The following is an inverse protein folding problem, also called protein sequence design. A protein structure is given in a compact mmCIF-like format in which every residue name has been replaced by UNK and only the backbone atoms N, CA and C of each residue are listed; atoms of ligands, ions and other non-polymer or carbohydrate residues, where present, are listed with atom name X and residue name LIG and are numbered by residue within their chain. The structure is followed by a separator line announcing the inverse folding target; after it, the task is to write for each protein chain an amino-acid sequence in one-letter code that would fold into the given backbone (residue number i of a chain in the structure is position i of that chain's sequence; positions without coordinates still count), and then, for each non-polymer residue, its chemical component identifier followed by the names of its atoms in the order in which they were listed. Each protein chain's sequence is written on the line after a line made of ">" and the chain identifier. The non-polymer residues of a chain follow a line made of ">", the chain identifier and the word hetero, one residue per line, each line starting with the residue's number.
data_IF_251491736675
#
_entry.id   IF_251491736675
#
_cell.length_a   1.000
_cell.length_b   1.000
_cell.length_c   1.000
_cell.angle_alpha   90.00
_cell.angle_beta   90.00
_cell.angle_gamma   90.00
#
_symmetry.space_group_name_H-M   'P 1'
#
loop_
_entity.id
_entity.type
_entity.pdbx_description
1 polymer ?
#
# COMPACT_ATOMS: atom_id res chain seq x y z
N UNK A 1 69.48 26.11 50.61
CA UNK A 1 69.78 27.32 49.52
C UNK A 1 69.59 26.92 48.14
N UNK A 2 68.79 27.53 47.24
CA UNK A 2 67.31 27.76 47.45
C UNK A 2 66.16 26.67 47.01
N UNK A 3 65.15 26.64 47.57
CA UNK A 3 64.04 25.86 47.03
C UNK A 3 63.44 26.59 45.44
N UNK A 4 63.07 25.91 44.64
CA UNK A 4 62.24 26.66 43.43
C UNK A 4 60.81 26.17 43.45
N UNK A 5 59.77 26.71 43.76
CA UNK A 5 58.88 26.73 43.70
C UNK A 5 58.32 26.87 42.00
N UNK A 6 57.65 25.51 41.69
CA UNK A 6 57.26 25.48 40.32
C UNK A 6 55.83 25.75 40.68
N UNK A 7 55.34 27.25 39.81
CA UNK A 7 54.05 28.01 39.73
C UNK A 7 52.98 26.61 39.06
N UNK A 8 52.02 26.05 39.87
CA UNK A 8 50.87 24.98 39.08
C UNK A 8 49.74 26.60 38.70
N UNK A 9 50.29 27.31 37.92
CA UNK A 9 49.14 27.76 37.79
C UNK A 9 48.99 28.65 36.01
N UNK A 10 49.69 27.25 35.54
CA UNK A 10 49.49 26.97 34.03
C UNK A 10 48.78 25.79 33.91
N UNK A 11 47.70 25.04 33.83
CA UNK A 11 46.95 23.68 33.25
C UNK A 11 45.90 23.83 33.16
N UNK A 12 45.04 24.80 33.71
CA UNK A 12 43.64 24.95 33.44
C UNK A 12 43.30 25.67 32.68
N UNK A 13 43.96 25.79 31.36
CA UNK A 13 43.19 27.00 29.78
C UNK A 13 42.71 25.48 28.94
N UNK A 14 42.53 24.44 29.30
CA UNK A 14 41.84 23.74 28.32
C UNK A 14 40.20 24.15 28.57
N UNK A 15 40.09 25.02 28.31
CA UNK A 15 38.78 25.36 28.37
C UNK A 15 37.52 24.61 27.37
N UNK A 16 36.78 23.56 27.40
CA UNK A 16 35.53 23.70 26.69
C UNK A 16 35.78 24.35 25.13
N UNK A 17 36.68 23.22 24.01
CA UNK A 17 36.17 23.25 22.90
C UNK A 17 34.50 22.79 23.08
N UNK A 18 33.33 23.73 23.23
CA UNK A 18 32.54 23.26 23.01
C UNK A 18 32.12 23.31 21.34
N UNK A 19 31.99 22.06 20.63
CA UNK A 19 31.64 21.60 19.78
C UNK A 19 30.57 22.41 19.38
N UNK A 20 30.22 23.38 18.21
CA UNK A 20 28.94 24.44 18.25
C UNK A 20 28.21 23.61 17.99
N UNK A 21 26.99 23.68 18.55
CA UNK A 21 26.02 21.99 18.21
C UNK A 21 25.62 22.56 16.83
N UNK A 22 25.65 21.34 15.66
CA UNK A 22 25.51 21.23 14.19
C UNK A 22 24.41 22.18 14.20
N UNK A 23 24.42 23.01 13.09
CA UNK A 23 23.12 24.06 12.95
C UNK A 23 22.16 22.95 12.09
N UNK A 24 20.80 23.08 12.57
CA UNK A 24 19.61 22.31 11.61
C UNK A 24 19.96 22.33 10.36
N UNK A 25 19.17 21.58 9.58
CA UNK A 25 19.55 21.32 7.88
C UNK A 25 18.59 20.66 7.33
N UNK A 26 18.00 21.11 6.44
CA UNK A 26 16.51 20.49 5.62
C UNK A 26 17.74 19.12 4.89
N UNK A 27 17.01 17.94 5.45
CA UNK A 27 17.33 16.66 4.99
C UNK A 27 16.95 16.18 3.96
N UNK A 28 15.53 16.29 3.82
CA UNK A 28 14.64 15.83 2.58
C UNK A 28 13.27 16.31 2.68
N UNK A 29 13.01 16.99 1.74
CA UNK A 29 11.51 17.58 1.41
C UNK A 29 10.97 17.06 0.11
N UNK A 30 9.51 17.17 0.40
CA UNK A 30 8.20 16.84 -0.61
C UNK A 30 7.43 17.55 -0.74
N UNK A 31 6.61 18.26 -1.59
CA UNK A 31 5.61 18.89 -1.22
C UNK A 31 4.48 18.26 -2.49
N UNK A 32 3.15 18.89 -2.19
CA UNK A 32 2.05 18.59 -3.12
C UNK A 32 1.05 18.73 -2.93
N UNK A 33 -0.06 17.93 -3.50
CA UNK A 33 -1.67 17.82 -3.91
C UNK A 33 -2.40 16.19 -3.37
N UNK A 34 -2.79 16.27 -2.24
CA UNK A 34 -2.93 14.94 -2.18
C UNK A 34 -4.70 14.88 -1.68
N UNK A 35 -5.61 13.78 -1.75
CA UNK A 35 -6.76 13.70 -1.54
C UNK A 35 -7.60 14.31 -3.16
N UNK A 36 -6.98 14.46 -4.53
CA UNK A 36 -7.44 14.94 -5.21
C UNK A 36 -8.58 13.80 -5.71
N UNK A 37 -10.03 13.85 -5.72
CA UNK A 37 -11.00 12.85 -6.52
C UNK A 37 -10.93 13.33 -8.07
N UNK A 38 -10.68 12.55 -8.78
CA UNK A 38 -11.31 12.64 -10.29
C UNK A 38 -11.77 11.33 -10.64
N UNK A 39 -12.88 11.88 -11.33
CA UNK A 39 -14.00 10.70 -12.18
C UNK A 39 -14.09 10.95 -13.44
N UNK A 40 -13.98 9.77 -14.34
CA UNK A 40 -13.56 10.36 -15.94
C UNK A 40 -14.62 9.02 -16.56
N UNK A 41 -15.52 9.25 -17.38
CA UNK A 41 -16.50 8.49 -18.27
C UNK A 41 -15.84 8.24 -19.62
N UNK A 42 -15.69 7.11 -20.02
CA UNK A 42 -15.90 6.74 -21.61
C UNK A 42 -17.19 6.02 -21.86
N UNK A 43 -17.40 7.20 -22.86
CA UNK A 43 -19.22 6.83 -24.08
C UNK A 43 -18.83 6.59 -24.94
N UNK A 44 -19.09 5.26 -25.19
CA UNK A 44 -18.57 4.71 -26.89
C UNK A 44 -20.56 4.72 -27.48
N UNK A 45 -20.03 5.88 -28.69
CA UNK A 45 -21.46 6.58 -29.21
C UNK A 45 -21.81 5.12 -30.53
N UNK A 46 -20.86 4.26 -30.49
CA UNK A 46 -21.55 3.34 -31.29
C UNK A 46 -22.27 2.22 -30.78
N UNK A 47 -22.07 1.78 -29.75
CA UNK A 47 -22.79 0.89 -28.38
C UNK A 47 -23.83 1.66 -27.10
N UNK A 48 -23.75 2.46 -27.56
CA UNK A 48 -24.46 3.62 -25.97
C UNK A 48 -23.68 2.87 -24.91
N UNK A 49 -22.49 2.11 -24.78
CA UNK A 49 -22.42 1.84 -23.62
C UNK A 49 -21.11 2.61 -22.86
N UNK A 50 -21.49 2.67 -21.66
CA UNK A 50 -20.36 3.65 -20.89
C UNK A 50 -19.57 3.01 -19.73
N UNK A 51 -18.39 3.66 -19.72
CA UNK A 51 -17.77 2.74 -18.78
C UNK A 51 -17.11 3.93 -17.57
N UNK A 52 -16.95 3.72 -16.59
CA UNK A 52 -16.39 4.79 -15.51
C UNK A 52 -15.08 3.97 -15.05
N UNK A 53 -14.21 5.18 -14.69
CA UNK A 53 -13.08 5.29 -13.22
C UNK A 53 -12.90 6.51 -12.47
N UNK A 54 -12.97 5.91 -11.15
CA UNK A 54 -13.02 6.84 -10.09
C UNK A 54 -12.02 6.59 -9.44
N UNK A 55 -11.26 7.55 -8.99
CA UNK A 55 -9.74 8.06 -8.66
C UNK A 55 -10.06 8.56 -6.96
N UNK A 56 -8.91 8.55 -6.63
CA UNK A 56 -8.19 9.42 -5.53
C UNK A 56 -7.07 9.54 -6.12
N UNK A 57 -6.23 10.98 -6.34
CA UNK A 57 -4.89 10.95 -6.76
C UNK A 57 -4.25 11.71 -5.55
N UNK A 58 -2.99 11.39 -5.54
CA UNK A 58 -2.26 12.07 -4.63
C UNK A 58 -0.39 12.28 -5.72
N UNK A 59 -0.52 13.98 -5.21
CA UNK A 59 0.92 13.69 -6.42
C UNK A 59 1.83 14.76 -5.35
N UNK A 60 3.33 14.54 -5.16
CA UNK A 60 4.18 14.65 -4.22
C UNK A 60 5.64 15.06 -5.17
N UNK A 61 6.38 15.97 -4.93
CA UNK A 61 7.17 16.68 -5.94
C UNK A 61 8.54 16.60 -4.97
N UNK A 62 10.09 16.39 -5.56
CA UNK A 62 11.20 17.04 -5.19
C UNK A 62 12.15 16.98 -5.96
N UNK A 63 12.99 18.44 -5.57
CA UNK A 63 13.81 18.89 -6.08
C UNK A 63 14.96 19.93 -5.89
N UNK A 64 15.19 20.56 -6.28
CA UNK A 64 15.73 21.78 -5.97
C UNK A 64 14.53 22.65 -5.44
N UNK A 65 14.14 22.67 -4.11
CA UNK A 65 12.98 23.29 -3.41
C UNK A 65 13.69 23.77 -2.04
N UNK A 66 14.67 23.74 -1.54
CA UNK A 66 15.42 24.05 -0.35
C UNK A 66 14.91 25.45 -0.16
N UNK A 67 15.56 26.47 -1.13
CA UNK A 67 15.10 27.69 -0.96
C UNK A 67 13.89 27.96 -0.54
N UNK A 68 12.84 27.83 -0.53
CA UNK A 68 11.21 27.99 -0.20
C UNK A 68 10.97 27.86 1.15
N UNK A 69 11.94 26.77 1.83
CA UNK A 69 12.13 26.08 3.33
C UNK A 69 13.01 27.22 4.01
N UNK A 70 14.40 27.32 3.19
CA UNK A 70 15.51 28.38 4.40
C UNK A 70 15.37 29.76 4.42
N UNK A 71 14.51 30.02 2.96
CA UNK A 71 14.89 31.79 2.48
C UNK A 71 13.32 32.28 2.13
N UNK A 72 12.27 31.46 2.44
CA UNK A 72 11.17 32.24 1.79
C UNK A 72 10.83 32.36 -0.08
N UNK A 73 11.99 31.29 -0.58
CA UNK A 73 11.69 31.88 -1.88
C UNK A 73 11.00 31.07 -2.38
N UNK A 74 9.73 31.53 -2.87
CA UNK A 74 8.42 30.66 -3.76
C UNK A 74 8.82 30.64 -5.34
N UNK A 75 9.74 31.13 -5.77
CA UNK A 75 10.08 30.94 -7.20
C UNK A 75 10.46 29.58 -7.21
N UNK A 76 10.59 28.47 -6.87
CA UNK A 76 10.70 27.11 -7.02
C UNK A 76 9.86 26.35 -6.89
N UNK A 77 8.73 27.09 -5.97
CA UNK A 77 6.93 26.05 -6.11
C UNK A 77 6.43 26.77 -7.08
N UNK A 78 6.21 25.17 -7.60
CA UNK A 78 4.61 24.48 -8.76
C UNK A 78 3.68 24.52 -7.66
N UNK A 79 3.34 25.66 -7.72
CA UNK A 79 1.84 26.04 -6.69
C UNK A 79 0.97 24.55 -6.54
N UNK A 80 0.06 23.94 -5.61
CA UNK A 80 -0.23 22.75 -5.41
C UNK A 80 -1.08 22.40 -6.22
N UNK A 81 -2.39 24.26 -5.98
CA UNK A 81 -3.31 24.09 -7.19
C UNK A 81 -3.13 23.93 -8.64
N UNK A 82 -1.81 24.45 -8.81
CA UNK A 82 -0.97 23.96 -10.12
C UNK A 82 -1.48 22.50 -10.38
N UNK A 83 -0.70 21.71 -9.34
CA UNK A 83 -0.53 20.24 -9.01
C UNK A 83 -1.90 19.79 -9.32
N UNK A 84 -2.59 20.12 -8.93
CA UNK A 84 -4.64 19.76 -9.01
C UNK A 84 -4.98 19.89 -10.24
N UNK A 85 -4.47 21.12 -11.10
CA UNK A 85 -5.10 21.10 -12.56
C UNK A 85 -3.95 20.63 -13.00
N UNK A 86 -2.92 20.34 -13.14
CA UNK A 86 -2.29 18.99 -14.00
C UNK A 86 -3.03 17.76 -13.73
N UNK A 87 -3.19 16.96 -12.00
CA UNK A 87 -4.01 15.77 -12.51
C UNK A 87 -5.19 15.97 -13.19
N UNK A 88 -5.93 16.80 -13.40
CA UNK A 88 -6.77 17.08 -13.90
C UNK A 88 -7.14 16.97 -15.68
N UNK A 89 -6.15 17.78 -16.27
CA UNK A 89 -5.71 17.69 -17.45
C UNK A 89 -4.91 16.60 -17.83
N UNK A 90 -4.34 16.01 -17.61
CA UNK A 90 -3.40 14.75 -17.68
C UNK A 90 -4.48 13.48 -17.40
N UNK A 91 -5.44 13.27 -16.67
CA UNK A 91 -6.67 12.88 -16.55
C UNK A 91 -7.71 12.90 -18.26
N UNK A 92 -7.62 14.65 -18.74
CA UNK A 92 -8.23 14.03 -19.78
C UNK A 92 -7.97 14.05 -20.82
N UNK A 93 -6.47 14.23 -21.27
CA UNK A 93 -5.54 14.32 -22.48
C UNK A 93 -5.05 12.33 -22.17
N UNK A 94 -5.27 11.96 -21.50
CA UNK A 94 -4.60 10.28 -21.46
C UNK A 94 -5.72 9.32 -20.98
N UNK A 95 -5.48 8.26 -21.08
CA UNK A 95 -6.04 7.03 -20.42
C UNK A 95 -5.89 7.25 -18.88
N UNK A 96 -6.82 6.93 -18.29
CA UNK A 96 -6.51 6.51 -16.73
C UNK A 96 -6.84 5.04 -16.10
N UNK A 97 -6.32 4.13 -17.27
CA UNK A 97 -6.79 3.03 -17.02
C UNK A 97 -5.23 1.97 -17.99
N UNK A 98 -4.60 1.51 -17.45
CA UNK A 98 -4.08 0.91 -15.96
C UNK A 98 -3.72 2.13 -15.04
N UNK A 99 -4.17 1.92 -13.72
CA UNK A 99 -3.68 3.34 -12.90
C UNK A 99 -1.70 3.76 -13.26
N UNK A 100 -1.38 2.15 -13.01
CA UNK A 100 0.09 2.16 -13.72
C UNK A 100 0.17 3.29 -14.35
N UNK A 101 -0.55 3.18 -15.60
CA UNK A 101 0.62 4.18 -16.67
C UNK A 101 -0.08 5.26 -16.38
N UNK A 102 -1.46 5.87 -15.88
CA UNK A 102 -1.58 7.35 -15.61
C UNK A 102 -1.01 7.74 -14.55
N UNK A 103 -0.39 7.31 -13.01
CA UNK A 103 0.53 7.50 -12.52
C UNK A 103 1.92 7.99 -13.08
N UNK A 104 2.56 7.05 -13.77
CA UNK A 104 3.86 7.26 -14.88
C UNK A 104 3.45 8.37 -15.60
N UNK A 105 2.80 8.61 -16.25
CA UNK A 105 2.38 9.53 -17.31
C UNK A 105 2.27 11.15 -16.44
N UNK A 106 1.70 11.22 -15.03
CA UNK A 106 1.61 12.22 -14.26
C UNK A 106 2.83 12.56 -13.85
N UNK A 107 3.50 11.60 -13.69
CA UNK A 107 5.16 11.80 -12.67
C UNK A 107 5.87 12.16 -13.81
N UNK A 108 6.06 11.88 -14.75
CA UNK A 108 6.77 12.43 -16.31
C UNK A 108 6.65 13.51 -16.56
N UNK A 109 5.77 14.11 -16.70
CA UNK A 109 5.34 15.24 -16.99
C UNK A 109 5.74 16.16 -16.13
N UNK A 110 5.65 16.08 -15.00
CA UNK A 110 6.45 17.16 -13.72
C UNK A 110 8.17 17.24 -14.21
N UNK A 111 8.81 16.04 -14.06
CA UNK A 111 9.95 16.16 -14.24
C UNK A 111 10.39 17.07 -15.88
N UNK A 112 9.38 16.40 -17.16
CA UNK A 112 10.10 17.03 -18.32
C UNK A 112 9.29 18.73 -18.36
N UNK A 113 8.61 19.34 -17.61
CA UNK A 113 8.37 20.71 -17.54
C UNK A 113 9.12 21.32 -16.57
N UNK A 114 9.70 20.96 -15.75
CA UNK A 114 10.10 21.67 -14.49
C UNK A 114 11.26 21.09 -14.03
N UNK A 115 12.47 21.86 -14.85
CA UNK A 115 14.18 21.56 -14.65
C UNK A 115 14.30 21.23 -13.51
N UNK A 116 14.05 22.07 -12.34
CA UNK A 116 14.40 22.11 -11.10
C UNK A 116 14.02 20.88 -10.18
N UNK A 117 12.84 20.14 -10.78
CA UNK A 117 11.85 19.14 -10.39
C UNK A 117 12.54 17.71 -10.76
N UNK A 118 13.14 17.08 -9.48
CA UNK A 118 14.20 15.44 -10.10
C UNK A 118 12.76 14.10 -9.31
N UNK A 119 11.59 14.60 -8.63
CA UNK A 119 11.22 13.26 -8.76
C UNK A 119 9.74 14.03 -8.29
N UNK A 120 9.17 12.95 -9.21
CA UNK A 120 7.30 12.56 -8.54
C UNK A 120 6.79 11.33 -8.36
N UNK A 121 6.49 11.49 -6.87
CA UNK A 121 5.90 10.55 -6.50
C UNK A 121 3.94 10.54 -6.56
N UNK A 122 3.76 10.13 -7.08
CA UNK A 122 1.98 9.29 -7.93
C UNK A 122 1.43 8.66 -6.87
N UNK A 123 0.37 8.99 -6.52
CA UNK A 123 -0.20 7.55 -5.33
C UNK A 123 -1.48 7.91 -6.17
N UNK A 124 -2.64 6.64 -6.37
CA UNK A 124 -3.21 6.53 -7.41
C UNK A 124 -4.20 5.33 -6.49
N UNK A 125 -5.49 6.17 -5.71
CA UNK A 125 -6.35 5.22 -5.21
C UNK A 125 -8.09 4.99 -6.41
N UNK A 126 -8.25 3.63 -6.96
CA UNK A 126 -8.79 3.07 -7.37
C UNK A 126 -10.37 2.60 -6.88
N UNK A 127 -11.53 3.32 -6.87
CA UNK A 127 -12.46 3.32 -6.19
C UNK A 127 -13.47 2.42 -7.50
N UNK A 128 -13.99 1.28 -6.74
CA UNK A 128 -14.37 0.13 -7.42
C UNK A 128 -16.43 0.97 -7.82
N UNK A 129 -16.13 0.50 -9.19
CA UNK A 129 -17.59 0.86 -9.65
C UNK A 129 -18.48 -0.37 -10.37
N UNK A 130 -18.36 -1.47 -10.03
CA UNK A 130 -19.04 -2.92 -10.64
C UNK A 130 -20.50 -2.54 -11.44
N UNK A 131 -20.29 -3.01 -12.84
CA UNK A 131 -21.60 -2.75 -14.08
C UNK A 131 -22.65 -3.33 -13.10
N UNK A 132 -23.85 -2.97 -12.83
CA UNK A 132 -24.89 -3.86 -12.58
C UNK A 132 -25.24 -4.64 -13.88
N UNK A 133 -25.95 -6.02 -13.46
CA UNK A 133 -26.77 -6.62 -14.19
C UNK A 133 -28.04 -6.60 -13.93
N UNK A 134 -29.02 -6.35 -15.25
CA UNK A 134 -30.16 -6.30 -15.20
C UNK A 134 -30.93 -7.22 -16.08
N UNK A 135 -32.02 -7.99 -15.21
CA UNK A 135 -32.54 -9.30 -16.33
C UNK A 135 -31.54 -10.23 -16.88
N UNK A 136 -30.40 -10.28 -16.29
CA UNK A 136 -29.40 -11.19 -16.96
C UNK A 136 -28.27 -10.61 -18.02
N UNK A 137 -28.48 -9.37 -18.16
CA UNK A 137 -27.54 -8.14 -18.84
C UNK A 137 -27.34 -7.10 -18.09
N UNK A 138 -25.60 -7.11 -18.20
CA UNK A 138 -24.88 -5.79 -18.31
C UNK A 138 -25.91 -4.46 -18.32
N UNK A 139 -26.09 -3.57 -17.59
CA UNK A 139 -26.51 -2.51 -18.15
C UNK A 139 -25.26 -1.52 -18.72
N UNK A 140 -25.74 -0.73 -19.55
CA UNK A 140 -24.87 0.44 -20.28
C UNK A 140 -24.18 1.13 -19.61
N UNK A 141 -25.09 2.12 -18.42
CA UNK A 141 -24.23 3.00 -17.91
C UNK A 141 -24.46 2.93 -15.97
N UNK A 142 -25.24 1.58 -15.30
CA UNK A 142 -25.70 1.99 -13.97
C UNK A 142 -24.33 0.78 -13.62
N UNK A 143 -24.01 1.68 -11.81
CA UNK A 143 -22.79 0.58 -11.32
C UNK A 143 -23.25 0.54 -9.98
N UNK A 144 -22.43 -0.14 -9.38
CA UNK A 144 -22.70 -0.22 -7.71
C UNK A 144 -21.60 -0.30 -7.04
N UNK A 145 -21.00 0.52 -6.03
CA UNK A 145 -19.90 0.28 -5.21
C UNK A 145 -20.53 -1.26 -4.20
N UNK A 146 -19.59 -2.30 -4.85
CA UNK A 146 -19.93 -3.68 -4.58
C UNK A 146 -18.77 -3.84 -2.82
N UNK A 147 -17.98 -3.26 -3.13
CA UNK A 147 -16.99 -3.43 -1.69
C UNK A 147 -16.53 -1.99 -1.24
N UNK A 148 -15.57 -1.58 -0.66
CA UNK A 148 -14.56 -0.98 -0.08
C UNK A 148 -13.36 -1.60 -0.52
N UNK A 149 -12.94 -2.48 -1.23
CA UNK A 149 -11.66 -2.73 -2.28
C UNK A 149 -11.59 -1.64 -3.49
N UNK A 150 -9.95 -1.52 -3.23
CA UNK A 150 -9.34 -0.86 -3.57
C UNK A 150 -7.92 -1.43 -4.64
N UNK A 151 -8.12 -0.69 -5.69
CA UNK A 151 -6.93 -1.40 -6.48
C UNK A 151 -5.70 0.30 -6.29
N UNK A 152 -4.80 -0.12 -5.76
CA UNK A 152 -3.95 1.02 -5.30
C UNK A 152 -2.53 1.07 -6.44
N UNK A 153 -1.94 1.93 -7.01
CA UNK A 153 -0.66 2.28 -7.57
C UNK A 153 0.11 3.11 -6.78
N UNK A 154 1.37 3.41 -6.27
CA UNK A 154 2.20 4.05 -5.55
C UNK A 154 3.83 4.01 -6.95
N UNK A 155 3.73 5.43 -7.66
CA UNK A 155 4.57 5.49 -8.81
C UNK A 155 5.67 6.61 -8.08
N UNK A 156 6.87 6.06 -8.06
CA UNK A 156 8.18 6.66 -8.18
C UNK A 156 8.34 7.30 -9.45
N UNK A 157 8.66 8.48 -10.20
CA UNK A 157 9.71 8.61 -10.90
C UNK A 157 10.46 10.06 -11.01
N UNK A 158 11.61 9.26 -11.36
CA UNK A 158 12.91 9.85 -11.41
C UNK A 158 13.61 9.87 -12.93
N UNK A 159 14.42 10.85 -13.23
CA UNK A 159 15.05 10.62 -14.81
C UNK A 159 15.99 9.65 -15.21
N UNK A 160 16.35 8.82 -14.36
CA UNK A 160 16.75 7.62 -14.29
C UNK A 160 15.63 6.07 -14.06
N UNK A 161 14.82 6.52 -14.01
CA UNK A 161 13.63 5.15 -13.88
C UNK A 161 12.22 5.59 -13.63
N UNK A 162 11.54 4.41 -13.55
CA UNK A 162 10.05 4.36 -12.90
C UNK A 162 9.94 3.54 -12.40
N UNK A 163 9.71 3.59 -10.82
CA UNK A 163 9.30 2.45 -9.97
C UNK A 163 7.83 2.35 -9.23
N UNK A 164 7.25 1.20 -10.10
CA UNK A 164 5.64 0.94 -10.16
C UNK A 164 5.84 0.12 -8.27
N UNK A 165 4.81 0.22 -7.29
CA UNK A 165 4.14 -0.70 -6.77
C UNK A 165 2.67 -0.64 -7.12
N UNK A 166 2.08 -1.75 -7.53
CA UNK A 166 0.98 -1.94 -7.06
C UNK A 166 0.14 -2.55 -6.39
N UNK A 167 -1.20 -2.63 -5.74
CA UNK A 167 -1.71 -3.27 -4.86
C UNK A 167 -3.13 -3.30 -4.54
N UNK A 168 -4.10 -4.23 -3.69
CA UNK A 168 -5.69 -4.35 -3.49
C UNK A 168 -5.30 -4.12 -2.07
N UNK A 169 -5.96 -3.14 -1.21
CA UNK A 169 -6.43 -3.17 -0.20
C UNK A 169 -8.02 -3.13 -0.24
N UNK A 170 -8.52 -3.40 1.58
CA UNK A 170 -9.88 -3.24 1.61
C UNK A 170 -10.54 -4.40 1.24
N UNK A 171 -9.82 -5.63 0.82
CA UNK A 171 -10.62 -6.48 0.56
C UNK A 171 -11.23 -7.49 1.82
N UNK A 172 -11.71 -7.48 2.22
CA UNK A 172 -12.21 -8.42 3.34
C UNK A 172 -12.61 -9.58 3.67
N UNK A 173 -11.95 -10.88 4.02
CA UNK A 173 -12.23 -12.21 3.79
C UNK A 173 -12.33 -12.89 5.00
N UNK A 174 -13.49 -14.04 5.16
CA UNK A 174 -13.58 -14.81 5.90
C UNK A 174 -13.89 -16.29 5.46
N UNK A 175 -12.71 -17.35 6.17
CA UNK A 175 -13.47 -18.26 6.48
C UNK A 175 -13.66 -19.37 7.77
N UNK A 176 -14.84 -20.14 7.69
CA UNK A 176 -15.20 -20.41 9.10
C UNK A 176 -14.58 -22.11 9.70
N UNK A 177 -13.80 -22.66 8.79
CA UNK A 177 -13.00 -23.71 9.33
C UNK A 177 -11.98 -23.66 8.40
N UNK A 178 -11.14 -24.98 8.77
CA UNK A 178 -10.00 -25.05 8.10
C UNK A 178 -8.55 -24.18 7.77
N UNK A 179 -8.50 -23.83 9.21
CA UNK A 179 -7.71 -23.09 9.57
C UNK A 179 -7.36 -23.85 10.87
N UNK A 180 -5.80 -23.66 11.01
CA UNK A 180 -5.37 -24.14 12.38
C UNK A 180 -4.55 -23.24 12.68
N UNK A 181 -3.90 -23.27 14.11
CA UNK A 181 -2.81 -22.78 14.70
C UNK A 181 -2.58 -23.66 16.09
N UNK A 182 -1.63 -24.45 15.84
CA UNK A 182 -0.65 -25.16 17.09
C UNK A 182 1.09 -25.62 16.76
N UNK A 183 1.40 -25.92 17.18
CA UNK A 183 2.66 -25.87 17.79
C UNK A 183 3.86 -24.78 18.03
N UNK A 184 3.07 -23.52 18.41
CA UNK A 184 3.85 -22.39 18.90
C UNK A 184 4.59 -22.42 19.87
N UNK A 185 5.56 -21.75 20.09
CA UNK A 185 6.21 -21.85 21.32
C UNK A 185 5.77 -21.26 22.29
N UNK A 186 5.74 -22.06 23.52
CA UNK A 186 4.90 -22.30 24.82
C UNK A 186 6.37 -21.79 26.13
N UNK A 187 6.07 -20.90 26.96
CA UNK A 187 6.48 -20.42 27.61
C UNK A 187 5.61 -19.76 28.74
N UNK A 188 5.86 -18.96 29.81
CA UNK A 188 5.40 -18.80 31.30
C UNK A 188 4.30 -17.41 31.00
N UNK A 189 4.51 -17.01 29.69
CA UNK A 189 3.49 -15.67 29.37
C UNK A 189 2.39 -16.48 28.18
N UNK A 190 2.46 -17.70 28.37
CA UNK A 190 1.56 -18.34 27.43
C UNK A 190 0.12 -18.77 27.98
N UNK A 191 -0.81 -18.64 27.24
CA UNK A 191 -2.58 -18.58 28.08
C UNK A 191 -3.44 -19.22 26.59
N UNK A 192 -2.89 -18.57 25.32
CA UNK A 192 -3.37 -19.02 24.55
C UNK A 192 -3.74 -20.92 23.65
N UNK A 193 -4.50 -21.54 23.24
CA UNK A 193 -4.76 -22.53 23.96
C UNK A 193 -4.92 -22.99 22.24
N UNK A 194 -3.81 -24.10 21.80
CA UNK A 194 -3.79 -24.56 20.46
C UNK A 194 -5.08 -25.34 19.65
N UNK A 195 -5.29 -24.79 18.79
CA UNK A 195 -6.22 -25.06 17.97
C UNK A 195 -6.33 -26.33 16.73
N UNK A 196 -6.98 -26.71 15.99
CA UNK A 196 -6.77 -27.39 14.98
C UNK A 196 -7.80 -27.19 13.97
N UNK A 197 -9.16 -26.65 14.31
CA UNK A 197 -9.91 -25.83 13.58
C UNK A 197 -10.55 -24.21 14.39
N UNK A 198 -10.29 -23.49 13.75
CA UNK A 198 -10.61 -21.94 14.13
C UNK A 198 -11.38 -21.14 12.78
N UNK A 199 -12.45 -20.62 12.86
CA UNK A 199 -12.36 -19.06 12.02
C UNK A 199 -11.05 -18.77 11.47
N UNK A 200 -10.96 -18.12 10.75
CA UNK A 200 -9.93 -17.09 10.26
C UNK A 200 -10.86 -16.41 9.29
N UNK A 201 -10.00 -14.54 9.66
CA UNK A 201 -10.58 -13.61 9.02
C UNK A 201 -9.51 -12.47 8.51
N UNK A 202 -9.56 -11.76 7.70
CA UNK A 202 -8.47 -11.14 7.44
C UNK A 202 -8.76 -9.60 6.52
N UNK A 203 -8.66 -8.59 6.85
CA UNK A 203 -8.32 -7.52 5.50
C UNK A 203 -7.09 -7.42 4.70
N UNK A 204 -7.41 -7.72 3.55
CA UNK A 204 -6.09 -8.28 2.74
C UNK A 204 -5.52 -6.64 2.57
N UNK A 205 -4.51 -6.48 2.91
CA UNK A 205 -3.30 -5.71 1.96
C UNK A 205 -2.26 -6.09 1.40
N UNK A 206 -2.23 -6.37 -0.33
CA UNK A 206 -1.15 -7.21 -1.09
C UNK A 206 -0.44 -6.01 -2.37
N UNK A 207 0.95 -6.22 -2.33
CA UNK A 207 1.38 -5.41 -2.62
C UNK A 207 2.24 -6.02 -3.42
N UNK A 208 2.73 -5.38 -4.67
CA UNK A 208 3.40 -6.08 -5.75
C UNK A 208 4.45 -5.00 -6.31
N UNK A 209 5.76 -5.16 -6.13
CA UNK A 209 6.69 -4.56 -6.85
C UNK A 209 7.09 -4.62 -8.24
N UNK A 210 6.99 -3.50 -9.09
CA UNK A 210 7.92 -3.96 -10.46
C UNK A 210 9.47 -4.07 -10.42
N UNK A 211 9.98 -4.91 -11.43
CA UNK A 211 10.97 -4.56 -12.07
C UNK A 211 11.32 -3.03 -12.40
N UNK A 212 12.24 -2.58 -11.67
CA UNK A 212 12.33 -0.53 -12.23
C UNK A 212 12.17 -0.48 -13.71
N UNK A 213 11.42 0.01 -14.82
CA UNK A 213 11.01 0.72 -15.93
C UNK A 213 12.48 1.88 -16.44
N UNK A 214 13.10 1.72 -17.22
CA UNK A 214 14.27 2.62 -17.77
C UNK A 214 13.04 4.11 -17.60
N UNK A 215 12.29 4.17 -18.36
CA UNK A 215 11.52 5.66 -18.71
C UNK A 215 9.95 5.19 -19.08
N UNK A 216 9.17 6.37 -19.24
CA UNK A 216 7.39 6.16 -19.89
C UNK A 216 7.29 5.24 -20.97
N UNK A 217 8.85 4.90 -21.99
CA UNK A 217 8.37 4.21 -23.05
C UNK A 217 7.87 2.41 -22.59
N UNK A 218 9.10 2.22 -21.76
CA UNK A 218 8.92 1.04 -21.09
C UNK A 218 7.62 0.69 -20.53
N UNK A 219 7.71 1.23 -19.72
CA UNK A 219 5.92 1.11 -18.94
C UNK A 219 5.25 1.18 -19.88
N UNK A 220 4.56 1.25 -21.20
CA UNK A 220 3.63 1.88 -22.23
C UNK A 220 4.12 0.26 -23.20
N UNK A 221 5.23 -0.19 -22.95
CA UNK A 221 5.39 -1.57 -23.58
C UNK A 221 4.48 -2.74 -22.99
N UNK A 222 4.83 -2.53 -20.95
CA UNK A 222 4.63 -3.94 -20.85
C UNK A 222 2.30 -3.40 -20.29
N UNK A 223 2.14 -2.50 -21.10
CA UNK A 223 0.18 -1.92 -20.44
C UNK A 223 -0.79 -3.11 -20.12
N UNK A 224 -0.60 -4.46 -21.15
CA UNK A 224 -0.89 -5.90 -20.72
C UNK A 224 -0.85 -6.89 -19.25
N UNK A 225 0.17 -6.25 -18.75
CA UNK A 225 0.55 -7.23 -17.39
C UNK A 225 -0.29 -6.83 -16.53
N UNK A 226 -0.28 -4.95 -16.36
CA UNK A 226 -0.73 -4.29 -15.27
C UNK A 226 -1.91 -4.85 -14.98
N UNK A 227 -3.66 -4.88 -15.72
CA UNK A 227 -4.57 -5.10 -15.52
C UNK A 227 -4.26 -6.77 -15.04
N UNK A 228 -3.80 -7.71 -16.12
CA UNK A 228 -3.02 -9.26 -15.66
C UNK A 228 -2.87 -9.33 -14.47
N UNK A 229 -1.25 -8.49 -14.02
CA UNK A 229 -1.20 -9.43 -12.50
C UNK A 229 -2.17 -9.10 -11.46
N UNK A 230 -3.22 -7.77 -11.45
CA UNK A 230 -4.02 -7.00 -10.75
C UNK A 230 -5.00 -8.60 -10.31
N UNK A 231 -5.93 -9.03 -11.83
CA UNK A 231 -6.97 -10.37 -12.07
C UNK A 231 -6.14 -11.24 -11.40
N UNK A 232 -5.10 -11.95 -11.96
CA UNK A 232 -4.20 -13.19 -11.48
C UNK A 232 -3.65 -12.97 -9.19
N UNK A 233 -3.32 -11.35 -9.07
CA UNK A 233 -2.98 -11.64 -7.50
C UNK A 233 -4.00 -11.76 -6.51
N UNK A 234 -5.64 -11.00 -7.33
CA UNK A 234 -6.75 -10.81 -6.51
C UNK A 234 -7.02 -12.25 -7.11
N UNK A 235 -7.01 -13.02 -7.64
CA UNK A 235 -7.93 -14.44 -7.84
C UNK A 235 -7.14 -15.46 -6.92
N UNK A 236 -5.55 -15.84 -7.24
CA UNK A 236 -4.61 -16.40 -6.62
C UNK A 236 -4.94 -16.17 -4.86
N UNK A 237 -4.86 -14.85 -4.24
CA UNK A 237 -5.12 -14.43 -2.87
C UNK A 237 -6.97 -15.05 -2.61
N UNK A 238 -7.54 -15.30 -2.84
CA UNK A 238 -9.19 -15.34 -2.84
C UNK A 238 -9.11 -17.13 -2.75
N UNK A 239 -8.41 -17.42 -4.00
CA UNK A 239 -9.07 -19.09 -4.33
C UNK A 239 -7.71 -19.42 -3.12
N UNK A 240 -6.65 -19.06 -2.90
CA UNK A 240 -5.69 -20.23 -1.75
C UNK A 240 -6.29 -19.78 -0.45
N UNK A 241 -6.73 -18.51 0.02
CA UNK A 241 -7.34 -18.56 1.24
C UNK A 241 -8.40 -19.77 1.57
N UNK A 242 -9.37 -19.54 -0.09
CA UNK A 242 -10.39 -20.38 0.52
C UNK A 242 -10.24 -21.99 0.38
N UNK A 243 -9.15 -22.62 -0.30
CA UNK A 243 -8.77 -23.71 -0.37
C UNK A 243 -7.85 -24.46 -0.02
N UNK A 244 -7.03 -23.19 1.00
CA UNK A 244 -5.37 -23.71 1.60
C UNK A 244 -6.11 -24.04 3.34
N UNK A 245 -5.74 -25.35 3.51
CA UNK A 245 -5.45 -25.97 5.00
C UNK A 245 -4.67 -25.22 5.78
N UNK A 246 -5.15 -23.81 6.42
CA UNK A 246 -4.27 -22.85 6.76
C UNK A 246 -3.62 -23.55 8.32
N UNK A 247 -2.00 -23.72 7.95
CA UNK A 247 -1.25 -23.74 8.70
C UNK A 247 -1.48 -22.74 10.13
N UNK A 248 -1.05 -21.59 9.32
CA UNK A 248 -1.03 -20.38 9.73
C UNK A 248 -1.06 -19.17 8.65
N UNK A 249 -1.23 -17.77 9.26
CA UNK A 249 -1.57 -16.94 8.12
C UNK A 249 -0.19 -16.16 7.79
N UNK A 250 0.72 -16.90 8.16
CA UNK A 250 2.51 -16.79 7.70
C UNK A 250 2.63 -17.98 6.80
N UNK A 251 2.07 -19.19 7.08
CA UNK A 251 2.30 -19.92 5.82
C UNK A 251 1.34 -19.41 4.36
N UNK A 252 0.31 -19.50 4.77
CA UNK A 252 -0.96 -18.84 3.63
C UNK A 252 -0.34 -17.91 2.76
N UNK A 253 -0.01 -17.08 3.45
CA UNK A 253 0.58 -15.73 2.61
C UNK A 253 1.67 -15.90 1.72
N UNK A 254 2.60 -16.19 1.95
CA UNK A 254 3.38 -17.13 1.66
C UNK A 254 3.35 -17.74 0.36
N UNK A 255 2.99 -18.62 0.84
CA UNK A 255 2.04 -19.52 -0.53
C UNK A 255 1.96 -18.35 -2.28
N UNK A 256 0.35 -17.97 -1.12
CA UNK A 256 0.07 -16.62 -2.30
C UNK A 256 0.90 -15.94 -2.90
N UNK A 257 2.25 -15.21 -2.16
CA UNK A 257 3.57 -15.00 -2.34
C UNK A 257 3.97 -15.15 -3.90
N UNK A 258 4.48 -16.33 -3.82
CA UNK A 258 5.25 -17.34 -4.57
C UNK A 258 4.46 -17.46 -5.61
N UNK A 259 3.22 -17.98 -5.77
CA UNK A 259 1.74 -18.00 -6.73
C UNK A 259 1.94 -16.68 -7.59
N UNK A 260 1.97 -15.69 -6.85
CA UNK A 260 2.33 -14.08 -7.55
C UNK A 260 3.27 -14.17 -8.19
N UNK A 261 4.56 -14.00 -7.32
CA UNK A 261 5.84 -14.05 -8.59
C UNK A 261 5.59 -15.07 -9.51
N UNK A 262 4.98 -16.38 -9.90
CA UNK A 262 5.34 -17.44 -10.55
C UNK A 262 4.47 -16.45 -11.96
N UNK A 263 3.01 -15.79 -11.64
CA UNK A 263 1.89 -15.65 -12.11
C UNK A 263 2.46 -14.22 -13.17
N UNK A 264 3.63 -13.47 -13.00
CA UNK A 264 3.89 -11.89 -12.72
C UNK A 264 5.44 -11.82 -13.25
N UNK A 265 5.65 -12.12 -14.06
CA UNK A 265 7.00 -12.37 -14.36
C UNK A 265 7.89 -11.15 -14.08
N UNK A 266 7.24 -10.41 -15.02
CA UNK A 266 7.52 -8.39 -14.66
C UNK A 266 7.75 -8.10 -12.95
N UNK A 267 7.00 -8.85 -11.96
CA UNK A 267 6.85 -8.68 -10.59
C UNK A 267 8.58 -8.73 -9.67
N UNK A 268 9.06 -7.99 -9.14
CA UNK A 268 10.16 -8.16 -8.55
C UNK A 268 10.05 -8.92 -6.99
N UNK A 269 9.16 -7.89 -6.19
CA UNK A 269 8.89 -8.54 -5.03
C UNK A 269 6.97 -8.70 -4.81
N UNK A 270 6.73 -9.04 -3.51
CA UNK A 270 4.84 -9.23 -3.14
C UNK A 270 5.40 -9.34 -2.45
N UNK A 271 4.49 -8.44 -1.36
CA UNK A 271 4.01 -7.88 0.23
C UNK A 271 3.02 -8.11 0.31
N UNK A 272 2.83 -8.99 1.80
CA UNK A 272 1.55 -8.98 2.27
C UNK A 272 1.62 -8.45 3.76
N UNK A 273 0.42 -7.67 4.19
CA UNK A 273 0.24 -7.21 5.86
C UNK A 273 -1.45 -7.56 5.98
N UNK A 274 -1.69 -8.71 6.72
CA UNK A 274 -2.39 -9.37 7.08
C UNK A 274 -2.78 -9.18 8.71
N UNK A 275 -3.33 -8.08 8.96
CA UNK A 275 -4.66 -8.38 10.50
C UNK A 275 -5.06 -9.74 10.79
N UNK A 276 -4.90 -10.57 11.81
CA UNK A 276 -5.78 -11.91 12.36
C UNK A 276 -7.25 -10.88 13.19
N UNK A 277 -8.01 -10.91 12.69
CA UNK A 277 -9.65 -10.38 12.78
C UNK A 277 -10.31 -11.80 13.96
N UNK A 278 -9.95 -11.18 15.26
CA UNK A 278 -10.54 -12.96 15.87
C UNK A 278 -11.83 -12.73 16.09
N UNK A 279 -12.44 -13.72 16.11
CA UNK A 279 -13.81 -14.58 16.34
C UNK A 279 -13.08 -15.32 17.89
N UNK A 280 -13.82 -14.88 18.93
CA UNK A 280 -13.51 -15.92 20.17
C UNK A 280 -14.80 -16.95 20.29
N UNK A 281 -14.61 -18.42 20.59
CA UNK A 281 -15.82 -18.71 21.21
C UNK A 281 -16.35 -18.23 22.44
N UNK A 282 -17.66 -18.43 23.24
CA UNK A 282 -18.49 -17.60 23.95
C UNK A 282 -18.75 -19.43 24.94
N UNK A 283 -17.99 -19.47 25.88
CA UNK A 283 -18.50 -20.27 26.78
C UNK A 283 -19.63 -20.25 27.78
N UNK A 284 -21.00 -20.97 27.14
CA UNK A 284 -22.15 -20.74 28.04
C UNK A 284 -22.51 -21.79 28.25
N UNK A 285 -21.91 -22.67 29.33
CA UNK A 285 -22.16 -23.66 29.97
C UNK A 285 -22.84 -23.17 31.40
N UNK A 286 -22.55 -21.69 31.87
CA UNK A 286 -23.43 -21.24 32.89
C UNK A 286 -24.40 -20.93 32.84
N UNK A 287 -24.53 -20.97 31.51
CA UNK A 287 -26.71 -21.10 31.40
C UNK A 287 -27.09 -22.14 31.29
N UNK A 288 -27.39 -23.25 32.10
CA UNK A 288 -27.89 -24.57 31.93
C UNK A 288 -27.61 -25.79 31.09
N UNK A 289 -26.15 -25.47 31.49
CA UNK A 289 -25.20 -26.68 30.52
C UNK A 289 -24.80 -26.24 29.37
N UNK A 290 -25.36 -25.42 28.43
CA UNK A 290 -25.59 -24.72 27.33
C UNK A 290 -23.98 -25.03 26.56
N UNK A 291 -23.89 -25.81 25.34
CA UNK A 291 -22.81 -26.30 24.46
C UNK A 291 -22.47 -25.28 23.75
N UNK A 292 -21.36 -24.02 23.48
CA UNK A 292 -21.10 -23.17 22.34
C UNK A 292 -19.33 -23.30 22.11
N UNK A 293 -18.75 -24.74 23.09
CA UNK A 293 -17.64 -24.55 22.31
C UNK A 293 -16.79 -25.76 21.63
N UNK A 294 -15.51 -25.44 20.65
CA UNK A 294 -14.84 -26.54 20.32
C UNK A 294 -16.02 -26.93 19.31
N UNK A 295 -16.49 -28.45 19.38
CA UNK A 295 -17.18 -29.32 18.06
C UNK A 295 -18.46 -28.66 18.13
N UNK A 296 -19.26 -27.99 19.37
CA UNK A 296 -20.73 -27.61 19.46
C UNK A 296 -20.68 -26.04 19.27
N UNK A 297 -19.24 -25.42 19.01
CA UNK A 297 -19.43 -24.09 18.35
C UNK A 297 -19.60 -23.19 17.58
N UNK A 298 -21.22 -22.60 17.72
CA UNK A 298 -22.33 -22.06 16.98
C UNK A 298 -21.76 -20.43 16.66
N UNK A 299 -21.76 -19.61 18.20
CA UNK A 299 -21.74 -18.42 18.39
C UNK A 299 -20.68 -17.96 18.95
N UNK A 300 -19.67 -17.17 18.10
CA UNK A 300 -18.68 -16.25 18.37
C UNK A 300 -18.92 -15.06 18.43
N UNK A 301 -18.33 -13.92 19.67
CA UNK A 301 -18.16 -12.84 19.82
C UNK A 301 -16.62 -12.53 18.44
N UNK A 302 -17.05 -11.91 17.63
CA UNK A 302 -16.22 -10.84 16.71
C UNK A 302 -15.52 -9.77 17.55
N UNK A 303 -14.22 -9.94 17.73
CA UNK A 303 -13.32 -8.68 18.18
C UNK A 303 -12.56 -7.43 17.55
N UNK A 304 -13.09 -6.55 18.00
CA UNK A 304 -12.35 -4.79 17.22
C UNK A 304 -10.76 -4.46 17.17
N UNK A 305 -10.49 -5.38 18.79
CA UNK A 305 -9.15 -5.12 19.13
C UNK A 305 -9.04 -5.87 20.39
N UNK A 306 -7.50 -6.51 20.25
CA UNK A 306 -6.28 -6.39 19.34
C UNK A 306 -6.60 -7.35 18.43
N UNK A 307 -5.73 -7.05 17.71
CA UNK A 307 -5.37 -7.77 16.29
C UNK A 307 -4.13 -8.36 16.34
N UNK A 308 -3.52 -10.00 15.64
CA UNK A 308 -2.62 -10.34 15.32
C UNK A 308 -2.21 -9.34 14.50
N UNK A 309 -0.95 -8.99 13.94
CA UNK A 309 -0.56 -8.64 12.40
C UNK A 309 0.56 -9.36 11.96
N UNK A 310 0.13 -9.78 10.72
CA UNK A 310 1.40 -10.89 10.53
C UNK A 310 1.74 -9.95 8.89
N UNK A 311 2.96 -9.78 8.15
CA UNK A 311 3.87 -9.18 7.12
C UNK A 311 4.83 -10.06 6.68
N UNK A 312 4.80 -9.98 5.13
CA UNK A 312 5.84 -10.50 4.83
C UNK A 312 6.43 -9.75 3.54
N UNK A 313 7.90 -9.98 2.94
CA UNK A 313 8.38 -9.40 1.66
C UNK A 313 8.72 -10.87 1.28
N UNK A 314 7.97 -10.94 -0.32
CA UNK A 314 9.34 -12.72 -0.67
C UNK A 314 9.44 -11.53 -2.17
N UNK A 315 10.74 -12.13 -2.31
CA UNK A 315 11.28 -11.90 -3.60
C UNK A 315 11.63 -13.37 -4.59
N UNK A 316 12.08 -12.27 -5.83
CA UNK A 316 12.97 -13.95 -6.39
C UNK A 316 14.26 -13.79 -6.07
#
# INVERSE_FOLDING_TARGET
>A
MPLVVQDISASLKNLHLATKPAMPRLTAARYGKDNVRVYKVHRDQETGVQTVTEMTVCCLLEGEIDSSYTDADNSVVVATDTIKNTIYITAKENPVNPPELYASILGSHFLEKYAHISVANVSVKVHRWTRLSVNGAPHPHSFVRDSDETRNVEAVVRHDGISIKSSITGLTVLKSTGSAFHGYVQDEFTTLAETWDRILSTDVDCGWRWASFADLAAVKADLPRFDKAWEDARTITTTTFATDASASVQNTMYKMSEQILEAAPGVATVTYSLPNKHYFEIDLSWYKDTKNTGKDAEVYAPQSGPNGLIKCEVSR
#
